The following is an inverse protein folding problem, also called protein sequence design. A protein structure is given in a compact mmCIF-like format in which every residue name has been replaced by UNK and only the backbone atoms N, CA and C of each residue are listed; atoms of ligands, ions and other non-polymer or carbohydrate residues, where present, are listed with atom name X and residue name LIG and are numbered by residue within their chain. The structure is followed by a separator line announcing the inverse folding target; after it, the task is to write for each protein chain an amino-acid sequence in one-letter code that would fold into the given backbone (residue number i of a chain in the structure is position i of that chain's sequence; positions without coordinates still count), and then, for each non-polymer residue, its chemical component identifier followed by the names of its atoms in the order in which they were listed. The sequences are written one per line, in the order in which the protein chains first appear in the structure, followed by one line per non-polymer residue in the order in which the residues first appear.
data_IF_172613505050
#
_entry.id   IF_172613505050
#
_cell.length_a   1.000
_cell.length_b   1.000
_cell.length_c   1.000
_cell.angle_alpha   90.00
_cell.angle_beta   90.00
_cell.angle_gamma   90.00
#
_symmetry.space_group_name_H-M   'P 1'
#
loop_
_entity.id
_entity.type
_entity.pdbx_description
1 polymer ?
#
# COMPACT_ATOMS: atom_id res chain seq x y z
N UNK A 1 -17.43 6.67 22.50
CA UNK A 1 -16.16 7.89 22.42
C UNK A 1 -16.48 8.06 21.02
N UNK A 2 -16.48 9.18 20.56
CA UNK A 2 -16.36 9.60 19.19
C UNK A 2 -14.51 10.13 18.93
N UNK A 3 -13.94 9.94 18.62
CA UNK A 3 -12.49 9.97 18.37
C UNK A 3 -12.25 11.40 17.53
N UNK A 4 -13.07 12.58 17.70
CA UNK A 4 -12.87 13.70 16.76
C UNK A 4 -11.31 14.06 16.05
N UNK A 5 -11.05 12.78 15.62
CA UNK A 5 -9.27 13.32 15.01
C UNK A 5 -9.54 14.18 14.04
N UNK A 6 -8.36 15.02 14.23
CA UNK A 6 -7.89 16.64 14.00
C UNK A 6 -7.67 15.89 12.70
N UNK A 7 -8.10 16.86 11.37
CA UNK A 7 -7.57 16.48 10.20
C UNK A 7 -7.24 17.96 9.42
N UNK A 8 -6.51 17.64 8.99
CA UNK A 8 -5.23 18.69 8.00
C UNK A 8 -6.47 19.37 6.87
N UNK A 9 -6.09 20.62 7.12
CA UNK A 9 -7.08 21.27 5.51
C UNK A 9 -6.25 20.87 4.66
N UNK A 10 -7.46 21.02 3.55
CA UNK A 10 -6.91 21.01 2.24
C UNK A 10 -5.60 21.89 2.02
N UNK A 11 -5.64 23.22 2.60
CA UNK A 11 -4.27 24.41 2.35
C UNK A 11 -3.17 23.48 2.89
N UNK A 12 -3.07 23.32 4.25
CA UNK A 12 -2.36 22.84 4.87
C UNK A 12 -1.70 21.16 4.46
N UNK A 13 -2.27 20.73 4.21
CA UNK A 13 -2.25 19.34 2.80
C UNK A 13 -1.26 20.00 1.59
N UNK A 14 -1.70 20.57 0.91
CA UNK A 14 -0.77 21.68 0.27
C UNK A 14 0.73 22.16 0.33
N UNK A 15 0.43 22.96 1.37
CA UNK A 15 2.03 23.12 1.83
C UNK A 15 2.79 22.34 2.48
N UNK A 16 2.19 20.76 2.95
CA UNK A 16 3.13 19.48 3.25
C UNK A 16 3.65 19.09 1.84
N UNK A 17 3.21 18.91 1.08
CA UNK A 17 3.01 18.17 -0.16
C UNK A 17 4.13 19.21 -0.86
N UNK A 18 4.15 20.19 -0.93
CA UNK A 18 5.08 20.98 -1.56
C UNK A 18 6.39 21.30 -0.81
N UNK A 19 6.69 20.55 0.17
CA UNK A 19 8.15 20.40 0.97
C UNK A 19 8.51 19.42 1.06
N UNK A 20 8.07 18.19 0.12
CA UNK A 20 8.82 16.87 -0.35
C UNK A 20 10.30 17.49 -0.58
N UNK A 21 10.87 16.16 -0.03
CA UNK A 21 12.45 16.06 -0.50
C UNK A 21 12.03 14.86 -1.64
N UNK A 22 13.43 14.51 -2.48
CA UNK A 22 13.95 13.50 -3.86
C UNK A 22 13.49 12.35 -2.49
N UNK A 23 14.25 12.00 -1.60
CA UNK A 23 14.19 10.77 -0.91
C UNK A 23 12.24 10.84 -0.39
N UNK A 24 11.81 11.82 0.39
CA UNK A 24 10.16 11.03 -0.09
C UNK A 24 9.38 10.76 -0.89
N UNK A 25 9.74 11.55 -2.34
CA UNK A 25 9.33 10.98 -3.47
C UNK A 25 9.32 9.84 -3.74
N UNK A 26 10.72 9.23 -3.48
CA UNK A 26 11.73 7.99 -4.06
C UNK A 26 10.61 6.93 -2.96
N UNK A 27 10.26 7.00 -2.16
CA UNK A 27 9.24 6.08 -0.62
C UNK A 27 8.42 6.21 -1.60
N UNK A 28 7.23 6.81 -1.65
CA UNK A 28 5.97 7.35 -2.49
C UNK A 28 5.69 6.83 -3.80
N UNK A 29 6.80 6.65 -4.63
CA UNK A 29 6.79 6.08 -5.43
C UNK A 29 7.00 4.48 -5.13
N UNK A 30 7.80 3.73 -4.72
CA UNK A 30 8.01 2.55 -4.13
C UNK A 30 7.04 2.15 -3.57
N UNK A 31 6.20 3.22 -2.45
CA UNK A 31 4.66 2.70 -2.26
C UNK A 31 3.74 2.50 -3.43
N UNK A 32 3.69 2.88 -4.21
CA UNK A 32 2.38 2.99 -5.49
C UNK A 32 3.15 1.57 -6.00
N UNK A 33 4.38 1.29 -6.07
CA UNK A 33 4.52 0.26 -7.05
C UNK A 33 4.39 -0.80 -6.42
N UNK A 34 4.92 -1.06 -5.23
CA UNK A 34 3.65 -2.48 -4.00
C UNK A 34 2.44 -2.32 -4.76
N UNK A 35 1.37 -1.34 -4.26
CA UNK A 35 0.16 -1.62 -4.03
C UNK A 35 -0.45 -1.84 -5.63
N UNK A 36 0.45 -1.57 -6.69
CA UNK A 36 -0.21 -1.35 -8.13
C UNK A 36 0.14 -3.17 -8.66
N UNK A 37 1.52 -3.59 -7.84
CA UNK A 37 1.72 -5.04 -8.26
C UNK A 37 -0.13 -6.01 -8.40
N UNK A 38 -0.14 -6.58 -9.49
CA UNK A 38 -1.14 -7.77 -9.26
C UNK A 38 -2.27 -7.22 -10.08
N UNK A 39 -2.30 -5.70 -10.58
CA UNK A 39 -3.35 -5.05 -10.79
C UNK A 39 -2.93 -5.17 -12.57
N UNK A 40 -3.51 -5.05 -13.43
CA UNK A 40 -3.64 -5.28 -15.38
C UNK A 40 -3.46 -4.67 -16.10
N UNK A 41 -4.53 -3.11 -15.41
CA UNK A 41 -5.01 -2.36 -16.60
C UNK A 41 -4.46 -0.56 -16.63
N UNK A 42 -3.82 -0.94 -14.84
CA UNK A 42 -3.28 0.47 -13.87
C UNK A 42 -1.71 0.65 -13.78
N UNK A 43 -1.24 1.28 -13.71
CA UNK A 43 0.14 1.65 -13.52
C UNK A 43 0.35 2.51 -11.75
N UNK A 44 1.31 2.58 -11.35
CA UNK A 44 2.00 3.10 -10.29
C UNK A 44 1.42 4.57 -10.38
N UNK A 45 1.72 5.04 -11.36
CA UNK A 45 1.57 6.77 -11.61
C UNK A 45 0.13 6.74 -11.10
N UNK A 46 -0.56 6.15 -11.68
CA UNK A 46 -2.55 6.44 -11.87
C UNK A 46 -2.89 6.23 -10.10
N UNK A 47 -2.12 5.26 -9.96
CA UNK A 47 -2.26 5.04 -8.44
C UNK A 47 -2.38 6.08 -7.54
N UNK A 48 -0.80 6.65 -7.33
CA UNK A 48 -0.46 7.98 -6.82
C UNK A 48 -1.46 9.28 -7.29
N UNK A 49 -1.49 9.56 -8.54
CA UNK A 49 -2.27 10.59 -9.11
C UNK A 49 -3.42 10.28 -8.38
N UNK A 50 -4.36 9.02 -8.45
CA UNK A 50 -6.09 9.17 -7.93
C UNK A 50 -5.75 9.39 -6.47
N UNK A 51 -4.64 9.15 -6.04
CA UNK A 51 -4.26 9.31 -4.13
C UNK A 51 -4.26 10.40 -4.03
N UNK A 52 -3.55 11.22 -4.71
CA UNK A 52 -3.13 12.87 -4.48
C UNK A 52 -4.20 13.59 -5.03
N UNK A 53 -4.81 13.55 -5.46
CA UNK A 53 -6.44 13.92 -6.36
C UNK A 53 -7.73 13.79 -4.81
N UNK A 54 -7.64 12.81 -4.52
CA UNK A 54 -8.58 12.01 -3.24
C UNK A 54 -8.09 13.29 -2.06
N UNK A 55 -7.04 13.12 -2.08
CA UNK A 55 -6.51 13.49 -0.77
C UNK A 55 -6.43 15.75 -0.76
N UNK A 56 -6.32 16.05 -1.99
CA UNK A 56 -6.07 17.38 -2.22
C UNK A 56 -7.52 17.58 -2.60
N UNK A 57 -9.09 16.96 -3.10
CA UNK A 57 -10.18 16.98 -2.72
C UNK A 57 -10.64 16.64 -1.42
N UNK A 58 -10.29 16.75 -0.77
CA UNK A 58 -10.83 16.77 0.79
C UNK A 58 -11.56 15.32 0.59
N UNK A 59 -11.62 14.65 -0.11
CA UNK A 59 -12.28 13.01 -0.45
C UNK A 59 -11.88 12.22 0.74
N UNK A 60 -10.66 12.51 1.03
CA UNK A 60 -9.70 11.39 1.85
C UNK A 60 -9.18 12.31 3.08
N UNK A 61 -9.68 12.62 3.87
CA UNK A 61 -9.38 13.95 4.95
C UNK A 61 -8.13 12.86 5.39
N UNK A 62 -6.93 14.17 5.74
CA UNK A 62 -5.71 13.54 6.73
C UNK A 62 -5.62 14.00 7.82
N UNK A 63 -5.90 12.40 8.53
CA UNK A 63 -5.47 12.71 10.31
C UNK A 63 -4.08 13.72 10.45
N UNK A 64 -4.31 14.31 11.60
CA UNK A 64 -3.00 15.14 11.81
C UNK A 64 -1.86 14.59 12.41
N UNK A 65 -2.62 13.09 13.29
CA UNK A 65 -1.39 12.59 14.35
C UNK A 65 -0.70 11.14 13.11
N UNK A 66 -0.82 11.29 12.14
CA UNK A 66 -0.61 10.18 11.25
C UNK A 66 0.60 10.71 9.75
N UNK A 67 1.70 9.83 9.67
CA UNK A 67 2.76 10.39 8.74
C UNK A 67 1.91 10.37 7.34
N UNK A 68 2.72 11.01 6.50
CA UNK A 68 2.28 11.30 5.49
C UNK A 68 2.40 9.65 4.19
N UNK A 69 3.19 9.03 4.87
CA UNK A 69 3.53 7.32 4.24
C UNK A 69 2.89 6.89 5.10
N UNK A 70 2.32 6.89 5.70
CA UNK A 70 1.44 6.10 6.19
C UNK A 70 -0.07 6.31 5.46
N UNK A 71 0.06 7.64 5.82
CA UNK A 71 -1.76 8.03 5.13
C UNK A 71 -1.69 7.90 3.69
N UNK A 72 -0.68 7.85 2.94
CA UNK A 72 -0.56 8.07 1.29
C UNK A 72 -0.77 6.13 1.13
N UNK A 73 0.31 5.42 2.32
CA UNK A 73 0.01 4.29 1.47
C UNK A 73 -1.92 3.50 2.11
N UNK A 74 -2.19 3.85 2.91
CA UNK A 74 -3.47 3.62 3.22
C UNK A 74 -4.78 3.50 1.79
N UNK A 75 -4.72 4.96 1.52
CA UNK A 75 -5.62 5.74 0.65
C UNK A 75 -5.00 4.55 -0.75
N UNK A 76 -3.47 4.57 -1.00
CA UNK A 76 -3.54 3.98 -2.42
C UNK A 76 -3.79 2.39 -1.95
N UNK A 77 -3.67 1.58 -0.99
CA UNK A 77 -3.85 0.38 -0.52
C UNK A 77 -5.34 0.41 -0.80
N UNK A 78 -6.41 0.95 -0.50
CA UNK A 78 -8.04 1.16 -0.52
C UNK A 78 -8.73 1.22 -2.00
N UNK A 79 -7.68 2.40 -2.97
CA UNK A 79 -7.71 2.51 -4.29
C UNK A 79 -7.51 1.08 -5.08
N UNK A 80 -6.43 0.52 -5.22
CA UNK A 80 -5.74 -0.67 -5.11
C UNK A 80 -6.83 -1.75 -5.20
N UNK A 81 -7.40 -1.52 -3.99
CA UNK A 81 -8.22 -3.06 -3.78
C UNK A 81 -9.22 -2.93 -4.41
N UNK A 82 -10.50 -1.64 -4.62
CA UNK A 82 -11.17 -1.02 -5.19
C UNK A 82 -10.97 -1.47 -7.03
N UNK A 83 -10.16 -1.32 -7.26
CA UNK A 83 -9.14 -1.71 -8.84
C UNK A 83 -9.52 -2.81 -8.73
N UNK A 84 -9.24 -3.63 -8.19
CA UNK A 84 -8.82 -4.87 -8.16
C UNK A 84 -10.17 -5.60 -8.11
N UNK A 85 -11.37 -5.03 -7.67
CA UNK A 85 -12.92 -5.31 -7.26
C UNK A 85 -13.11 -5.08 -8.98
N UNK A 86 -13.44 -4.07 -9.46
CA UNK A 86 -13.71 -3.43 -10.29
C UNK A 86 -13.19 -4.36 -12.13
N UNK A 87 -11.83 -4.87 -11.78
CA UNK A 87 -11.27 -5.70 -13.17
C UNK A 87 -11.59 -6.56 -13.03
N UNK A 88 -12.53 -7.31 -11.75
CA UNK A 88 -12.77 -8.65 -11.51
C UNK A 88 -14.32 -8.63 -11.93
N UNK A 89 -15.05 -7.74 -11.89
CA UNK A 89 -15.97 -7.75 -12.32
C UNK A 89 -17.17 -6.96 -14.00
N UNK A 90 -15.44 -6.25 -14.54
CA UNK A 90 -15.81 -6.34 -15.49
C UNK A 90 -14.84 -7.54 -16.61
N UNK A 91 -15.99 -8.51 -17.34
CA UNK A 91 -15.69 -9.78 -17.71
C UNK A 91 -14.57 -9.08 -18.88
N UNK A 92 -14.01 -9.63 -19.45
CA UNK A 92 -13.35 -8.66 -20.88
C UNK A 92 -13.52 -8.54 -21.78
N UNK A 93 -14.32 -7.13 -22.56
CA UNK A 93 -14.22 -6.80 -23.97
C UNK A 93 -12.67 -6.55 -24.30
N UNK A 94 -12.27 -7.65 -24.84
CA UNK A 94 -10.91 -7.40 -25.70
C UNK A 94 -10.79 -6.59 -26.74
N UNK A 95 -10.00 -5.98 -26.98
CA UNK A 95 -8.78 -5.21 -27.61
C UNK A 95 -8.94 -4.05 -27.81
N UNK A 96 -7.42 -3.28 -27.18
CA UNK A 96 -6.70 -2.39 -27.97
C UNK A 96 -5.45 -2.93 -27.33
N UNK A 97 -4.97 -2.43 -28.51
CA UNK A 97 -3.11 -3.20 -28.51
C UNK A 97 -2.31 -1.40 -27.96
N UNK A 98 -1.86 -1.62 -27.00
CA UNK A 98 -0.98 -0.77 -26.08
C UNK A 98 0.16 -1.38 -26.02
N UNK A 99 1.33 -1.19 -26.86
CA UNK A 99 2.79 -1.47 -27.07
C UNK A 99 3.10 -1.22 -25.57
N UNK A 100 3.49 -2.19 -24.28
CA UNK A 100 4.01 -1.88 -23.26
C UNK A 100 5.75 -1.73 -24.01
N UNK A 101 6.16 -0.91 -23.88
CA UNK A 101 7.41 -0.99 -23.21
C UNK A 101 7.78 -1.86 -22.30
N UNK A 102 8.46 -3.06 -22.78
CA UNK A 102 9.56 -3.97 -21.97
C UNK A 102 10.74 -3.59 -21.67
N UNK A 103 10.60 -2.23 -20.70
CA UNK A 103 11.69 -2.67 -19.54
C UNK A 103 12.01 -3.81 -19.24
N UNK A 104 13.79 -4.43 -19.30
CA UNK A 104 13.87 -5.21 -19.16
C UNK A 104 13.95 -5.07 -17.53
N UNK A 105 12.52 -5.38 -16.36
CA UNK A 105 12.85 -5.59 -15.76
C UNK A 105 13.61 -6.82 -14.74
N UNK A 106 14.77 -6.18 -14.05
CA UNK A 106 15.96 -7.33 -13.63
C UNK A 106 15.07 -8.01 -13.57
N UNK A 107 15.61 -9.69 -13.54
CA UNK A 107 15.11 -10.86 -13.39
C UNK A 107 15.06 -10.79 -11.40
N UNK A 108 15.89 -10.06 -10.75
CA UNK A 108 15.81 -10.25 -9.61
C UNK A 108 14.47 -9.23 -8.58
N UNK A 109 14.10 -8.53 -9.57
CA UNK A 109 12.90 -7.24 -9.36
C UNK A 109 11.22 -8.03 -9.29
N UNK A 110 11.43 -9.06 -10.31
CA UNK A 110 10.20 -10.17 -10.82
C UNK A 110 10.06 -10.61 -9.44
N UNK A 111 11.12 -11.49 -9.69
CA UNK A 111 11.31 -12.89 -7.83
C UNK A 111 10.49 -11.82 -6.78
N UNK A 112 11.34 -10.78 -6.11
CA UNK A 112 10.91 -10.09 -5.41
C UNK A 112 9.71 -9.82 -5.46
N UNK A 113 9.43 -9.19 -6.71
CA UNK A 113 7.73 -8.34 -6.25
C UNK A 113 6.47 -9.65 -6.47
N UNK A 114 7.05 -10.93 -7.52
CA UNK A 114 6.16 -11.73 -7.09
C UNK A 114 6.33 -12.84 -5.34
N UNK A 115 7.30 -12.66 -5.09
CA UNK A 115 7.54 -13.16 -3.59
C UNK A 115 6.42 -12.47 -2.70
N UNK A 116 6.19 -10.98 -2.67
CA UNK A 116 5.32 -10.07 -1.84
C UNK A 116 4.46 -9.99 -2.51
N UNK A 117 3.75 -10.26 -3.44
CA UNK A 117 2.36 -10.93 -3.77
C UNK A 117 1.64 -12.00 -3.44
N UNK A 118 2.78 -13.03 -3.56
CA UNK A 118 2.05 -14.64 -2.92
C UNK A 118 2.30 -14.47 -1.25
N UNK A 119 3.19 -13.77 -0.36
CA UNK A 119 3.11 -13.32 0.58
C UNK A 119 1.72 -12.77 0.78
N UNK A 120 1.38 -11.65 0.63
CA UNK A 120 -0.06 -10.83 0.24
C UNK A 120 -1.40 -12.11 0.16
N UNK A 121 -1.03 -12.46 -0.55
CA UNK A 121 -2.52 -13.64 -0.91
C UNK A 121 -1.90 -14.59 0.26
N UNK A 122 -1.11 -14.96 0.89
CA UNK A 122 -0.88 -16.10 1.79
C UNK A 122 -1.59 -15.26 3.07
N UNK A 123 -1.55 -14.19 3.21
CA UNK A 123 -2.05 -13.37 4.82
C UNK A 123 -3.66 -12.77 4.35
N UNK A 124 -4.49 -12.71 3.20
CA UNK A 124 -5.65 -12.17 3.08
C UNK A 124 -6.46 -12.77 4.12
N UNK A 125 -6.47 -13.76 4.32
CA UNK A 125 -7.57 -14.26 5.44
C UNK A 125 -7.17 -13.19 7.04
N UNK A 126 -5.88 -12.98 7.10
CA UNK A 126 -5.59 -12.12 8.63
C UNK A 126 -5.22 -10.65 8.58
N UNK A 127 -6.77 -10.28 8.33
CA UNK A 127 -6.37 -8.72 8.04
C UNK A 127 -5.56 -7.97 8.78
N UNK A 128 -5.48 -7.85 10.26
CA UNK A 128 -4.22 -7.64 11.17
C UNK A 128 -2.59 -7.65 10.60
N UNK A 129 -2.28 -8.72 10.50
CA UNK A 129 -1.37 -9.37 9.95
C UNK A 129 -0.77 -8.94 8.56
N UNK A 130 -2.17 -8.94 7.63
CA UNK A 130 -1.84 -8.76 6.24
C UNK A 130 -1.34 -6.72 6.51
N UNK A 131 -2.16 -5.95 7.41
CA UNK A 131 -2.24 -4.49 8.03
C UNK A 131 -0.52 -4.69 8.44
N UNK A 132 0.04 -5.58 9.26
CA UNK A 132 1.24 -4.94 9.62
C UNK A 132 2.23 -5.29 8.05
N UNK A 133 2.26 -6.02 7.53
CA UNK A 133 3.07 -6.60 6.52
C UNK A 133 3.01 -5.45 5.47
N UNK A 134 2.08 -4.47 5.30
CA UNK A 134 1.82 -3.47 4.34
C UNK A 134 2.50 -2.23 5.54
N UNK A 135 2.50 -2.12 6.60
CA UNK A 135 3.62 -1.19 6.77
C UNK A 135 4.37 -1.42 7.35
N UNK A 136 5.14 -2.66 7.22
CA UNK A 136 6.58 -2.64 7.23
C UNK A 136 7.37 -2.48 6.04
N UNK A 137 6.35 -3.25 4.71
CA UNK A 137 6.83 -2.73 3.27
C UNK A 137 7.07 -1.08 3.39
N UNK A 138 5.82 -0.38 4.18
CA UNK A 138 5.50 0.94 3.44
C UNK A 138 7.27 2.05 4.74
N UNK A 139 7.57 1.26 4.95
CA UNK A 139 8.64 1.40 6.06
C UNK A 139 7.79 2.94 6.95
N UNK A 140 6.88 2.78 7.70
CA UNK A 140 6.17 2.94 8.47
C UNK A 140 6.44 2.78 9.94
N UNK A 141 6.00 3.52 10.74
CA UNK A 141 6.28 3.73 12.42
C UNK A 141 5.61 2.69 12.77
N UNK A 142 5.50 1.92 14.14
CA UNK A 142 5.08 0.83 14.34
C UNK A 142 3.96 1.92 15.61
N UNK A 143 3.87 2.98 15.88
CA UNK A 143 3.11 3.93 16.22
C UNK A 143 1.71 4.17 15.28
N UNK A 144 2.35 4.61 14.42
CA UNK A 144 1.38 4.88 12.59
C UNK A 144 0.66 3.37 12.62
N UNK A 145 1.20 2.28 12.22
CA UNK A 145 0.47 1.10 12.44
C UNK A 145 -0.50 1.00 13.24
N UNK A 146 -0.14 1.06 14.80
CA UNK A 146 -1.45 0.62 15.70
C UNK A 146 -2.55 1.60 15.72
N UNK A 147 -2.07 3.37 15.22
CA UNK A 147 -3.35 3.89 14.96
C UNK A 147 -4.24 3.58 13.81
N UNK A 148 -3.47 3.23 12.42
CA UNK A 148 -4.14 3.45 11.61
C UNK A 148 -5.31 1.67 11.56
N UNK A 149 -4.27 0.54 12.31
CA UNK A 149 -5.19 -0.95 12.35
C UNK A 149 -5.88 -0.86 13.75
N UNK A 150 -5.89 0.46 14.50
CA UNK A 150 -7.06 0.81 15.69
C UNK A 150 -6.30 -0.63 16.85
N UNK A 151 -5.19 -1.18 16.11
CA UNK A 151 -4.40 -1.91 17.42
C UNK A 151 -3.63 -1.08 18.54
N UNK A 152 -3.77 -1.54 19.58
CA UNK A 152 -3.14 -1.75 21.29
C UNK A 152 -1.72 -1.90 20.71
N UNK A 153 -0.75 -1.58 21.33
CA UNK A 153 0.98 -2.24 21.44
C UNK A 153 0.62 -3.79 21.33
N UNK A 154 -0.40 -4.60 22.28
CA UNK A 154 -0.37 -6.07 22.58
C UNK A 154 -1.06 -6.44 21.35
N UNK A 155 -2.00 -6.28 20.74
CA UNK A 155 -2.61 -6.49 19.22
C UNK A 155 -1.94 -6.15 18.51
N UNK A 156 -0.24 -5.34 17.90
CA UNK A 156 0.49 -5.01 17.22
C UNK A 156 1.33 -6.07 17.24
N UNK A 157 1.60 -6.71 18.64
CA UNK A 157 2.60 -8.03 18.32
C UNK A 157 2.19 -9.14 18.33
N UNK A 158 1.00 -9.35 18.35
CA UNK A 158 -0.18 -10.47 18.43
C UNK A 158 0.50 -10.73 17.05
N UNK A 159 -0.21 -9.46 16.00
CA UNK A 159 -0.78 -9.76 14.60
C UNK A 159 0.66 -9.49 13.95
N UNK A 160 1.83 -9.24 14.65
CA UNK A 160 3.15 -9.17 13.70
C UNK A 160 3.34 -11.12 13.68
N UNK A 161 2.98 -11.63 14.95
CA UNK A 161 3.44 -12.79 15.32
C UNK A 161 2.68 -13.72 14.78
N UNK A 162 1.33 -13.71 14.14
CA UNK A 162 0.92 -14.05 13.73
C UNK A 162 1.15 -14.69 12.19
N UNK A 163 1.51 -13.02 11.45
CA UNK A 163 1.99 -12.99 10.19
C UNK A 163 3.31 -13.48 10.48
N UNK A 164 4.50 -13.61 11.15
CA UNK A 164 5.52 -13.79 11.05
C UNK A 164 5.20 -15.41 10.74
N UNK A 165 4.45 -16.31 11.36
CA UNK A 165 4.34 -18.12 11.57
C UNK A 165 3.76 -18.05 10.42
N UNK A 166 2.79 -17.37 9.69
CA UNK A 166 1.94 -17.89 8.88
C UNK A 166 2.84 -17.78 7.12
N UNK A 167 3.88 -16.63 7.36
CA UNK A 167 4.33 -16.64 6.30
C UNK A 167 6.07 -17.72 6.48
N UNK A 168 6.40 -17.76 8.02
CA UNK A 168 7.63 -18.85 7.27
C UNK A 168 6.76 -20.46 7.50
N UNK A 169 5.68 -20.53 7.67
CA UNK A 169 5.06 -22.00 7.37
C UNK A 169 4.72 -21.77 5.90
N UNK A 170 4.67 -20.73 5.05
CA UNK A 170 4.37 -21.13 3.73
C UNK A 170 6.11 -20.66 2.85
N UNK A 171 6.53 -19.94 3.59
CA UNK A 171 7.86 -19.74 2.63
C UNK A 171 9.07 -20.28 3.63
N UNK A 172 9.15 -21.52 3.51
CA UNK A 172 9.94 -22.14 4.29
C UNK A 172 11.81 -21.61 3.56
N UNK A 173 12.72 -21.77 4.38
CA UNK A 173 14.11 -21.16 4.34
C UNK A 173 14.57 -21.94 2.78
N UNK A 174 14.05 -22.68 2.57
CA UNK A 174 14.93 -23.37 0.83
C UNK A 174 14.51 -22.62 -0.06
N UNK A 175 14.25 -21.70 -0.37
CA UNK A 175 13.78 -20.10 -1.88
C UNK A 175 15.10 -19.75 -2.25
N UNK A 176 16.08 -19.86 -2.09
CA UNK A 176 17.34 -19.77 -3.00
C UNK A 176 17.26 -20.77 -3.89
N UNK A 177 17.03 -20.80 -4.96
CA UNK A 177 17.40 -21.27 -6.31
C UNK A 177 17.29 -20.96 -6.96
#
# INVERSE_FOLDING_TARGET
MSDEREHLSVEEVGRLLSRLRQPDLLRIAALADTWVRGLRRRDASDLLNEALARILSGDRPWPAEISLHAFLSQVMRSIASQWRHEDAREPLALDQVGEFLELPAAEDDLDFANLAQRMREALLNDEPALGIFHHILSQTSRRDACLQLGLDATGYDTARRRMTRTLRRQFRPGWIK
#
